data_IF_797297037161
#
_entry.id   IF_797297037161
#
_cell.length_a   1.000
_cell.length_b   1.000
_cell.length_c   1.000
_cell.angle_alpha   90.00
_cell.angle_beta   90.00
_cell.angle_gamma   90.00
#
_symmetry.space_group_name_H-M   'P 1'
#
loop_
_entity.id
_entity.type
_entity.pdbx_description
1 polymer ?
#
# COMPACT_ATOMS: atom_id res chain seq x y z
N UNK A 1 6.59 15.88 -21.09
CA UNK A 1 7.74 15.10 -19.81
C UNK A 1 7.18 14.03 -19.86
N UNK A 2 7.80 12.77 -20.16
CA UNK A 2 7.85 11.65 -18.60
C UNK A 2 9.05 11.07 -18.49
N UNK A 3 9.98 11.56 -18.17
CA UNK A 3 11.38 10.73 -17.96
C UNK A 3 10.73 9.63 -17.02
N UNK A 4 11.80 8.70 -16.97
CA UNK A 4 12.43 7.02 -16.34
C UNK A 4 11.19 7.15 -14.81
N UNK A 5 10.85 6.52 -14.21
CA UNK A 5 10.22 6.17 -13.24
C UNK A 5 11.64 5.52 -12.28
N UNK A 6 12.20 6.10 -11.11
CA UNK A 6 13.37 5.77 -10.71
C UNK A 6 12.75 4.85 -8.91
N UNK A 7 13.28 3.92 -8.91
CA UNK A 7 12.91 2.87 -7.62
C UNK A 7 13.84 2.44 -7.31
N UNK A 8 13.75 2.49 -5.62
CA UNK A 8 14.48 1.78 -4.94
C UNK A 8 13.91 0.85 -4.27
N UNK A 9 14.62 -0.35 -4.34
CA UNK A 9 14.42 -1.68 -4.16
C UNK A 9 14.86 -1.97 -2.10
N UNK A 10 14.33 -1.96 -1.44
CA UNK A 10 14.69 -2.13 0.21
C UNK A 10 14.13 -3.55 0.40
N UNK A 11 14.80 -4.76 1.12
CA UNK A 11 14.71 -5.72 1.02
C UNK A 11 15.95 -6.54 1.74
N UNK A 12 16.00 -7.51 2.71
CA UNK A 12 17.13 -8.00 3.77
C UNK A 12 17.45 -9.18 3.13
N UNK A 13 16.15 -9.93 2.34
CA UNK A 13 16.72 -11.53 1.31
C UNK A 13 17.59 -10.90 -0.03
N UNK A 14 19.28 -11.00 -0.13
CA UNK A 14 19.66 -10.67 -1.67
C UNK A 14 18.95 -11.91 -3.10
N UNK A 15 18.30 -12.95 -2.74
CA UNK A 15 17.30 -13.34 -3.44
C UNK A 15 16.44 -11.85 -4.41
N UNK A 16 15.46 -11.33 -3.31
CA UNK A 16 14.36 -10.65 -3.88
C UNK A 16 15.27 -9.45 -4.11
N UNK A 17 16.07 -8.73 -3.62
CA UNK A 17 17.12 -7.52 -3.71
C UNK A 17 17.69 -8.10 -5.55
N UNK A 18 17.54 -9.61 -6.34
CA UNK A 18 17.72 -9.73 -7.54
C UNK A 18 16.80 -9.91 -8.36
N UNK A 19 16.03 -10.25 -7.71
CA UNK A 19 14.65 -10.78 -8.22
C UNK A 19 13.75 -9.33 -8.74
N UNK A 20 13.47 -8.76 -7.45
CA UNK A 20 12.66 -7.45 -8.01
C UNK A 20 12.99 -6.63 -9.34
N UNK A 21 14.53 -6.04 -8.83
CA UNK A 21 14.94 -5.33 -10.55
C UNK A 21 14.56 -6.23 -11.58
N UNK A 22 15.21 -7.62 -12.17
CA UNK A 22 14.83 -8.21 -12.79
C UNK A 22 13.13 -8.22 -13.40
N UNK A 23 12.15 -8.44 -12.02
CA UNK A 23 11.09 -8.16 -12.76
C UNK A 23 10.58 -6.72 -12.90
N UNK A 24 11.58 -5.64 -12.56
CA UNK A 24 10.71 -4.36 -12.89
C UNK A 24 11.56 -3.23 -14.48
N UNK A 25 12.94 -4.26 -14.34
CA UNK A 25 13.58 -4.32 -15.90
C UNK A 25 12.63 -4.77 -17.08
N UNK A 26 12.18 -5.14 -16.76
CA UNK A 26 10.85 -5.63 -18.04
C UNK A 26 10.15 -4.36 -18.76
N UNK A 27 10.22 -3.75 -17.67
CA UNK A 27 9.46 -1.92 -18.27
C UNK A 27 10.43 -0.98 -18.57
N UNK A 28 10.52 -0.25 -19.93
CA UNK A 28 11.83 0.18 -20.00
C UNK A 28 11.60 1.72 -19.37
N UNK A 29 10.51 1.97 -19.05
CA UNK A 29 10.05 2.95 -18.05
C UNK A 29 10.50 2.93 -16.68
N UNK A 30 10.79 1.91 -16.52
CA UNK A 30 11.43 1.83 -14.83
C UNK A 30 12.74 1.81 -14.58
N UNK A 31 13.62 2.37 -14.08
CA UNK A 31 15.02 2.49 -13.89
C UNK A 31 14.78 2.13 -11.95
N UNK A 32 15.93 0.77 -11.63
CA UNK A 32 16.02 0.44 -10.35
C UNK A 32 17.36 1.01 -9.85
N UNK A 33 17.26 2.58 -9.55
CA UNK A 33 18.41 3.56 -9.02
C UNK A 33 19.50 2.45 -8.38
N UNK A 34 18.92 1.76 -7.51
CA UNK A 34 19.92 0.97 -6.38
C UNK A 34 18.72 -0.04 -5.70
N UNK A 35 19.23 -0.61 -4.95
CA UNK A 35 19.09 -1.49 -4.04
C UNK A 35 19.56 -1.43 -2.57
N UNK A 36 18.74 -1.87 -1.00
CA UNK A 36 19.36 -2.08 0.10
C UNK A 36 18.78 -3.21 1.00
N UNK A 37 19.84 -3.52 1.31
CA UNK A 37 19.82 -4.78 2.26
C UNK A 37 18.73 -4.35 4.03
N UNK A 38 18.30 -2.86 4.41
CA UNK A 38 18.01 -2.96 5.79
C UNK A 38 17.64 -1.01 5.47
N UNK A 39 16.93 -0.83 6.70
CA UNK A 39 16.33 0.26 6.59
C UNK A 39 17.17 1.41 6.56
N UNK A 40 18.67 1.38 7.03
CA UNK A 40 19.30 2.00 7.36
C UNK A 40 20.48 2.50 6.28
N UNK A 41 20.71 1.47 5.38
CA UNK A 41 21.23 1.59 3.92
C UNK A 41 19.84 2.09 3.02
N UNK A 42 18.91 1.61 3.00
CA UNK A 42 17.05 2.28 2.59
C UNK A 42 17.66 4.01 2.63
N UNK A 43 17.32 4.20 4.07
CA UNK A 43 17.25 5.42 4.03
C UNK A 43 18.66 6.69 3.40
N UNK A 44 19.90 6.10 3.46
CA UNK A 44 21.16 6.71 3.02
C UNK A 44 20.74 7.17 1.45
N UNK A 45 20.42 5.75 1.02
CA UNK A 45 20.24 5.92 -0.37
C UNK A 45 19.31 6.80 -1.15
N UNK A 46 18.32 6.81 -0.39
CA UNK A 46 17.36 7.60 -0.69
C UNK A 46 18.02 8.87 -0.92
N UNK A 47 19.07 9.37 0.06
CA UNK A 47 19.33 10.72 0.07
C UNK A 47 20.01 10.88 -1.59
N UNK A 48 20.73 9.90 -1.60
CA UNK A 48 21.81 9.51 -2.78
C UNK A 48 20.97 9.58 -3.91
N UNK A 49 19.78 8.54 -4.51
CA UNK A 49 19.52 8.59 -5.34
C UNK A 49 18.38 9.14 -5.65
N UNK A 50 17.15 9.51 -4.28
CA UNK A 50 16.47 10.39 -4.71
C UNK A 50 15.04 9.56 -5.63
N UNK A 51 15.03 8.83 -4.93
CA UNK A 51 13.85 7.74 -5.80
C UNK A 51 12.78 8.35 -6.05
N UNK A 52 11.57 7.50 -7.08
CA UNK A 52 10.24 8.33 -6.73
C UNK A 52 9.13 8.06 -6.51
N UNK A 53 9.96 6.27 -6.66
CA UNK A 53 9.01 5.40 -5.39
C UNK A 53 9.63 4.42 -4.72
N UNK A 54 9.81 3.67 -3.67
CA UNK A 54 10.16 2.86 -3.18
C UNK A 54 9.38 1.48 -2.71
N UNK A 55 10.05 0.54 -3.16
CA UNK A 55 9.50 -0.74 -2.50
C UNK A 55 10.25 -1.21 -1.45
N UNK A 56 8.73 -1.97 -0.61
CA UNK A 56 9.69 -1.99 1.13
C UNK A 56 9.51 -3.15 1.60
N UNK A 57 10.51 -3.67 1.70
CA UNK A 57 9.88 -5.15 2.43
C UNK A 57 9.79 -4.63 4.27
N UNK A 58 8.49 -5.27 5.24
CA UNK A 58 8.55 -5.17 6.63
C UNK A 58 8.95 -6.03 7.55
N UNK A 59 9.59 -7.42 6.46
CA UNK A 59 9.66 -8.04 7.69
C UNK A 59 11.45 -8.03 7.91
N UNK A 60 12.19 -6.82 8.00
CA UNK A 60 14.25 -7.32 8.43
C UNK A 60 14.25 -7.53 9.89
N UNK A 61 15.57 -7.88 9.78
CA UNK A 61 16.18 -8.66 11.19
C UNK A 61 17.16 -7.71 11.91
N UNK A 62 16.95 -6.52 11.77
CA UNK A 62 17.75 -5.10 12.51
C UNK A 62 17.08 -3.55 12.59
N UNK A 63 16.37 -3.35 11.21
CA UNK A 63 15.77 -2.40 11.64
C UNK A 63 14.38 -2.56 10.68
N UNK A 64 13.37 -2.62 11.61
CA UNK A 64 12.19 -2.87 11.34
C UNK A 64 11.50 -1.77 9.72
N UNK A 65 11.29 -2.33 8.67
CA UNK A 65 10.56 -1.80 7.83
C UNK A 65 9.67 -0.61 8.01
N UNK A 66 8.73 -0.61 9.41
CA UNK A 66 7.83 0.10 9.13
C UNK A 66 8.05 0.81 10.06
N UNK A 67 9.41 1.28 10.35
CA UNK A 67 9.87 2.27 11.41
C UNK A 67 10.29 3.33 9.98
N UNK A 68 11.27 2.79 8.90
CA UNK A 68 11.99 3.56 7.80
C UNK A 68 10.76 3.86 7.38
N UNK A 69 9.37 3.08 7.13
CA UNK A 69 8.29 3.69 6.38
C UNK A 69 7.90 5.49 7.30
N UNK A 70 7.44 5.29 8.85
CA UNK A 70 7.28 6.23 9.55
C UNK A 70 8.19 7.10 9.15
N UNK A 71 9.67 7.00 8.98
CA UNK A 71 10.67 8.06 9.31
C UNK A 71 10.32 9.01 8.02
N UNK A 72 9.89 8.08 6.34
CA UNK A 72 9.96 8.47 5.14
C UNK A 72 8.94 9.07 5.30
N UNK A 73 7.30 9.00 5.91
CA UNK A 73 6.30 9.42 5.52
C UNK A 73 6.66 11.32 6.39
N UNK A 74 7.38 10.79 7.30
CA UNK A 74 7.33 12.01 8.23
C UNK A 74 8.83 13.04 7.69
N UNK A 75 9.40 12.40 6.57
CA UNK A 75 10.32 13.45 5.90
C UNK A 75 10.43 13.83 4.63
N UNK A 76 10.13 13.03 3.78
CA UNK A 76 10.39 13.05 2.22
C UNK A 76 9.04 12.82 1.80
N UNK A 77 7.72 11.76 2.03
CA UNK A 77 6.91 11.60 1.72
C UNK A 77 6.63 11.53 0.27
N UNK A 78 7.88 9.88 0.21
CA UNK A 78 7.92 9.38 -1.12
C UNK A 78 7.09 8.30 -1.21
N UNK A 79 6.18 7.67 -2.19
CA UNK A 79 4.98 6.52 -2.00
C UNK A 79 5.76 5.50 -2.43
N UNK A 80 5.27 4.70 -0.78
CA UNK A 80 5.74 3.44 -0.83
C UNK A 80 5.02 2.04 -1.25
N UNK A 81 5.46 1.33 -1.60
CA UNK A 81 4.63 -0.46 -1.94
C UNK A 81 5.20 -1.12 -1.32
N UNK A 82 4.93 -1.67 -0.20
CA UNK A 82 5.09 -3.00 0.44
C UNK A 82 5.14 -4.12 -0.27
N UNK A 83 6.03 -4.78 -0.40
CA UNK A 83 5.93 -6.23 -0.70
C UNK A 83 6.17 -7.01 0.30
N UNK A 84 5.45 -7.80 0.56
CA UNK A 84 4.88 -8.67 1.88
C UNK A 84 4.63 -9.90 1.46
N UNK A 85 4.75 -11.19 2.50
CA UNK A 85 4.85 -12.18 2.63
C UNK A 85 3.55 -12.79 2.46
N UNK A 86 2.32 -13.59 2.66
CA UNK A 86 1.10 -14.18 2.80
C UNK A 86 1.22 -14.57 4.19
N UNK A 87 2.02 -13.98 4.94
CA UNK A 87 1.45 -15.10 6.09
C UNK A 87 0.94 -13.94 7.17
N UNK A 88 -0.38 -14.75 7.95
CA UNK A 88 -1.31 -13.54 8.72
C UNK A 88 -0.71 -12.47 9.55
N UNK A 89 0.84 -12.89 10.04
CA UNK A 89 1.95 -11.71 10.81
C UNK A 89 2.39 -10.59 9.66
N UNK A 90 2.17 -11.03 8.40
CA UNK A 90 2.79 -10.10 6.96
C UNK A 90 1.51 -9.49 6.87
N UNK A 91 0.42 -9.58 6.81
CA UNK A 91 -0.85 -9.08 6.60
C UNK A 91 -0.92 -8.16 7.65
N UNK A 92 -1.54 -8.57 8.77
CA UNK A 92 -1.93 -7.54 9.71
C UNK A 92 -0.32 -5.98 9.66
N UNK A 93 0.90 -7.00 9.57
CA UNK A 93 2.07 -5.58 9.23
C UNK A 93 1.59 -4.54 7.73
N UNK A 94 1.12 -5.60 7.45
CA UNK A 94 1.17 -4.66 5.85
C UNK A 94 -0.40 -3.36 6.13
N UNK A 95 -1.43 -3.66 6.89
CA UNK A 95 -2.33 -3.22 7.05
C UNK A 95 -1.55 -1.78 7.86
N UNK A 96 -1.04 -2.37 9.13
CA UNK A 96 -0.55 -1.03 9.66
C UNK A 96 0.41 -0.31 9.19
N UNK A 97 1.07 -1.11 8.13
CA UNK A 97 2.02 0.11 6.56
C UNK A 97 1.14 0.92 6.30
N UNK A 98 -0.09 0.37 5.49
CA UNK A 98 -1.52 1.18 4.96
C UNK A 98 -1.21 2.37 5.58
N UNK A 99 -2.27 2.14 7.29
CA UNK A 99 -2.31 2.99 7.62
C UNK A 99 -1.27 4.16 8.45
N UNK A 100 -0.01 4.12 8.12
CA UNK A 100 1.12 4.65 8.70
C UNK A 100 1.30 5.55 7.42
N UNK A 101 0.65 5.11 6.18
CA UNK A 101 0.86 6.16 4.77
C UNK A 101 1.54 5.63 3.83
N UNK A 102 1.93 4.09 3.99
CA UNK A 102 2.13 3.26 2.53
C UNK A 102 1.13 3.43 1.52
N UNK A 103 1.49 3.17 0.41
CA UNK A 103 0.35 3.59 -0.50
C UNK A 103 -0.26 2.24 -0.94
N UNK A 104 0.50 1.20 -1.49
CA UNK A 104 -0.39 0.03 -1.92
C UNK A 104 0.92 -1.20 -1.21
N UNK A 105 0.55 -2.21 -1.84
CA UNK A 105 1.03 -3.33 -1.23
C UNK A 105 0.82 -4.67 -2.53
N UNK A 106 1.73 -5.15 -2.63
CA UNK A 106 1.77 -6.59 -3.31
C UNK A 106 2.80 -7.97 -2.67
N UNK A 107 1.87 -8.87 -2.97
CA UNK A 107 2.53 -10.20 -2.10
C UNK A 107 4.01 -10.90 -2.98
N UNK A 108 4.87 -11.44 -2.05
CA UNK A 108 5.97 -11.86 -2.34
C UNK A 108 5.63 -12.68 -3.25
N UNK A 109 6.64 -13.17 -4.14
CA UNK A 109 6.37 -14.34 -5.17
C UNK A 109 6.41 -15.69 -3.95
N UNK A 110 5.64 -16.97 -4.40
CA UNK A 110 5.95 -18.12 -3.83
C UNK A 110 6.87 -18.96 -4.54
N UNK A 111 7.80 -19.44 -4.09
CA UNK A 111 8.36 -20.62 -4.62
C UNK A 111 9.03 -20.85 -6.39
N UNK A 112 9.37 -19.70 -6.28
CA UNK A 112 9.87 -19.29 -8.07
C UNK A 112 8.96 -19.90 -9.28
N UNK A 113 7.68 -19.83 -8.68
CA UNK A 113 7.42 -20.23 -10.37
C UNK A 113 7.52 -19.01 -11.12
N UNK A 114 7.47 -19.22 -12.57
CA UNK A 114 7.48 -18.64 -13.30
C UNK A 114 6.55 -17.13 -13.60
N UNK A 115 5.20 -18.05 -13.49
CA UNK A 115 4.50 -17.50 -13.95
C UNK A 115 3.64 -16.71 -13.30
N UNK A 116 3.91 -17.10 -12.09
CA UNK A 116 2.80 -16.04 -10.85
C UNK A 116 4.32 -14.94 -10.36
N UNK A 117 5.64 -15.48 -10.92
CA UNK A 117 6.40 -14.01 -11.02
C UNK A 117 6.11 -13.34 -11.66
N UNK A 118 5.69 -13.64 -13.09
CA UNK A 118 4.72 -12.49 -14.08
C UNK A 118 3.73 -11.49 -13.87
N UNK A 119 2.41 -12.56 -13.14
CA UNK A 119 2.09 -11.86 -12.90
C UNK A 119 2.43 -10.56 -11.66
N UNK A 120 2.88 -11.08 -10.72
CA UNK A 120 3.31 -9.98 -9.21
C UNK A 120 4.22 -8.73 -10.17
N UNK A 121 5.20 -8.87 -11.22
CA UNK A 121 5.91 -8.40 -12.08
C UNK A 121 4.60 -7.17 -12.73
N UNK A 122 3.33 -7.77 -13.83
CA UNK A 122 2.74 -7.13 -14.33
C UNK A 122 2.03 -6.12 -13.05
N UNK A 123 1.61 -6.84 -11.67
CA UNK A 123 0.49 -6.05 -10.22
C UNK A 123 2.00 -4.81 -10.21
N UNK A 124 3.19 -5.14 -9.73
CA UNK A 124 4.03 -4.58 -9.17
C UNK A 124 4.35 -2.94 -10.10
N UNK A 125 4.65 -3.36 -11.02
CA UNK A 125 4.89 -1.98 -12.43
C UNK A 125 3.96 -1.47 -12.45
N UNK A 126 2.34 -1.46 -12.53
CA UNK A 126 1.30 -0.99 -12.29
C UNK A 126 1.19 -0.08 -11.04
N UNK A 127 1.43 -0.78 -10.29
CA UNK A 127 1.20 -0.09 -9.10
C UNK A 127 2.49 0.86 -8.88
N UNK A 128 3.52 0.85 -9.05
CA UNK A 128 4.53 1.87 -9.48
C UNK A 128 4.52 3.28 -10.24
N UNK A 129 3.43 2.82 -11.32
CA UNK A 129 3.53 3.81 -12.24
C UNK A 129 2.29 4.81 -12.22
N UNK A 130 1.35 4.17 -10.90
CA UNK A 130 0.10 5.08 -10.52
C UNK A 130 0.63 5.59 -9.15
N UNK A 131 2.04 4.91 -8.73
CA UNK A 131 2.22 5.50 -7.00
C UNK A 131 3.59 7.10 -7.95
N UNK A 132 4.18 6.47 -8.81
CA UNK A 132 4.83 7.92 -9.65
C UNK A 132 4.34 9.07 -10.12
N UNK A 133 2.82 8.94 -10.62
CA UNK A 133 2.13 9.87 -11.07
C UNK A 133 1.08 10.91 -9.77
N UNK A 134 1.24 9.82 -9.15
CA UNK A 134 0.33 9.97 -7.49
C UNK A 134 1.44 11.87 -7.38
N UNK A 135 2.60 11.50 -6.70
CA UNK A 135 3.54 12.24 -6.56
C UNK A 135 3.87 13.35 -7.38
N UNK A 136 3.38 13.56 -8.50
CA UNK A 136 3.52 14.54 -9.29
C UNK A 136 2.21 15.08 -8.99
N UNK A 137 1.04 14.99 -8.55
CA UNK A 137 -0.22 15.35 -7.97
C UNK A 137 -0.76 15.53 -6.78
N UNK A 138 0.44 16.00 -6.09
CA UNK A 138 -0.46 15.80 -4.69
C UNK A 138 -1.46 14.90 -4.26
N UNK A 139 -0.94 13.56 -3.80
CA UNK A 139 -1.49 12.58 -2.96
C UNK A 139 -1.17 13.20 -1.59
N UNK A 140 -2.69 12.91 -1.20
CA UNK A 140 -2.99 13.18 0.67
C UNK A 140 -1.93 12.69 1.22
N UNK A 141 -0.36 12.96 1.43
CA UNK A 141 0.65 12.16 2.41
C UNK A 141 0.22 11.80 3.92
N UNK A 142 -1.04 12.48 4.29
CA UNK A 142 -1.36 11.94 5.37
C UNK A 142 -2.92 12.06 4.73
N UNK A 143 -3.80 11.12 4.99
CA UNK A 143 -5.41 10.82 5.65
C UNK A 143 -5.00 11.40 7.23
N UNK A 144 -4.81 12.68 7.57
CA UNK A 144 -4.83 12.97 9.01
C UNK A 144 -5.20 11.48 10.00
N UNK A 145 -4.45 11.05 10.54
CA UNK A 145 -4.50 10.05 11.45
C UNK A 145 -5.19 10.17 12.86
N UNK A 146 -4.49 11.93 13.26
CA UNK A 146 -4.74 12.64 14.11
C UNK A 146 -6.50 13.37 13.70
N UNK A 147 -6.78 13.48 12.93
CA UNK A 147 -8.36 13.43 13.16
C UNK A 147 -8.76 12.10 13.46
N UNK A 148 -9.04 11.87 14.84
CA UNK A 148 -9.82 11.21 15.35
C UNK A 148 -11.47 11.32 14.94
N UNK A 149 -11.63 11.15 13.95
CA UNK A 149 -13.74 11.29 13.50
C UNK A 149 -14.24 11.85 14.06
N UNK A 150 -14.48 13.36 14.14
CA UNK A 150 -15.46 13.35 15.19
C UNK A 150 -17.00 12.60 15.50
N UNK A 151 -16.87 12.31 16.66
CA UNK A 151 -17.64 10.86 16.48
C UNK A 151 -18.92 11.50 16.28
N UNK A 152 -19.46 10.61 14.87
CA UNK A 152 -20.71 11.54 14.15
C UNK A 152 -21.77 10.61 15.14
N UNK A 153 -22.84 11.48 15.78
CA UNK A 153 -23.23 10.68 17.07
C UNK A 153 -24.30 9.74 16.30
N UNK A 154 -23.78 8.77 17.47
CA UNK A 154 -24.30 7.50 17.66
C UNK A 154 -25.95 7.65 17.05
N UNK A 155 -26.41 6.92 15.87
CA UNK A 155 -27.99 6.92 15.58
C UNK A 155 -28.52 6.29 16.62
N UNK A 156 -29.23 7.20 17.26
CA UNK A 156 -30.67 6.88 18.49
C UNK A 156 -31.60 5.82 17.97
N UNK A 157 -31.63 5.52 16.82
CA UNK A 157 -32.84 4.38 16.30
C UNK A 157 -31.66 3.40 14.63
N UNK A 158 -31.60 2.28 14.92
CA UNK A 158 -30.98 1.81 13.75
C UNK A 158 -32.47 1.44 12.93
N UNK A 159 -32.91 2.07 11.63
CA UNK A 159 -33.68 1.78 10.68
C UNK A 159 -33.47 0.31 10.52
N UNK A 160 -35.12 -0.48 11.16
CA UNK A 160 -35.14 -1.69 10.31
C UNK A 160 -35.84 -2.12 9.21
N UNK A 161 -35.80 -0.87 8.26
CA UNK A 161 -36.43 -1.22 7.17
C UNK A 161 -35.23 -1.41 5.79
N UNK A 162 -34.95 -2.57 5.31
CA UNK A 162 -34.59 -3.15 4.08
C UNK A 162 -33.92 -1.57 3.35
N UNK A 163 -32.65 -1.57 3.36
CA UNK A 163 -31.66 -0.33 2.16
C UNK A 163 -32.54 -0.52 0.91
N UNK A 164 -33.16 0.55 0.71
CA UNK A 164 -33.61 0.97 -0.70
C UNK A 164 -33.00 1.09 -1.90
N UNK A 165 -31.89 1.28 -1.85
CA UNK A 165 -30.46 2.06 -2.61
C UNK A 165 -29.37 1.02 -1.79
N UNK A 166 -28.64 0.51 -3.06
CA UNK A 166 -27.33 0.34 -3.56
C UNK A 166 -25.90 1.03 -4.20
N UNK A 167 -25.21 1.17 -3.46
CA UNK A 167 -23.86 1.94 -4.21
C UNK A 167 -22.99 1.06 -4.08
N UNK A 168 -22.31 0.78 -5.24
CA UNK A 168 -21.36 -0.16 -5.81
C UNK A 168 -20.11 0.53 -5.82
N UNK A 169 -19.11 0.15 -5.65
CA UNK A 169 -17.40 1.27 -5.26
C UNK A 169 -16.47 -0.27 -6.03
N UNK A 170 -16.14 0.12 -6.85
CA UNK A 170 -14.62 -0.89 -7.76
C UNK A 170 -13.38 0.36 -7.14
N UNK A 171 -12.46 -0.32 -6.66
CA UNK A 171 -11.48 -0.14 -6.37
C UNK A 171 -10.12 -0.83 -6.42
N UNK A 172 -8.75 -0.43 -6.77
CA UNK A 172 -7.35 -0.85 -7.03
C UNK A 172 -6.62 -0.26 -6.83
N UNK A 173 -5.39 0.28 -7.12
CA UNK A 173 -4.21 0.55 -6.36
C UNK A 173 -4.68 2.11 -5.55
N UNK A 174 -3.97 2.10 -4.61
CA UNK A 174 -4.13 3.42 -3.46
C UNK A 174 -5.68 3.21 -2.96
N UNK A 175 -6.48 2.28 -3.09
CA UNK A 175 -7.57 1.71 -2.56
C UNK A 175 -8.23 1.52 -1.21
N UNK A 176 -6.93 0.76 -0.82
CA UNK A 176 -7.45 0.56 0.90
C UNK A 176 -7.21 1.54 2.03
N UNK A 177 -6.54 3.12 1.38
CA UNK A 177 -6.51 4.17 2.31
C UNK A 177 -7.75 4.81 2.42
N UNK A 178 -8.20 4.83 0.69
CA UNK A 178 -9.55 5.58 -0.12
C UNK A 178 -10.43 5.18 0.54
N UNK A 179 -10.88 3.78 0.88
CA UNK A 179 -11.56 3.11 1.05
C UNK A 179 -12.19 3.42 2.92
N UNK A 180 -11.08 3.55 3.44
CA UNK A 180 -11.22 3.47 4.82
C UNK A 180 -11.26 4.88 5.35
N UNK A 181 -10.82 5.94 4.71
CA UNK A 181 -11.16 7.38 4.90
C UNK A 181 -12.44 7.71 4.71
N UNK A 182 -12.79 7.21 2.95
CA UNK A 182 -14.44 7.55 2.84
C UNK A 182 -15.60 6.77 3.69
N UNK A 183 -15.12 5.49 4.20
CA UNK A 183 -16.03 4.80 5.20
C UNK A 183 -15.94 5.67 6.81
N UNK A 184 -15.11 5.99 6.70
CA UNK A 184 -14.75 6.57 8.58
C UNK A 184 -15.53 8.19 8.70
N UNK A 185 -15.96 8.39 6.91
CA UNK A 185 -16.52 10.11 7.47
C UNK A 185 -18.25 9.22 7.12
N UNK A 186 -18.27 8.61 6.99
CA UNK A 186 -20.55 8.30 6.47
C UNK A 186 -20.75 7.70 7.86
N UNK A 187 -21.83 8.41 8.53
CA UNK A 187 -22.66 7.84 9.41
C UNK A 187 -23.24 6.66 9.79
N UNK A 188 -22.81 5.80 11.16
CA UNK A 188 -24.06 4.96 11.35
C UNK A 188 -24.79 4.13 10.95
N UNK A 189 -25.79 4.90 10.60
CA UNK A 189 -27.40 5.13 9.75
C UNK A 189 -27.16 5.01 8.37
N UNK A 190 -26.47 5.22 7.31
CA UNK A 190 -26.17 5.30 6.13
C UNK A 190 -26.93 4.64 5.64
N UNK A 191 -28.32 5.23 4.82
CA UNK A 191 -29.09 4.83 4.34
C UNK A 191 -29.21 3.91 2.89
N UNK A 192 -28.21 3.10 2.51
CA UNK A 192 -27.78 2.90 1.45
C UNK A 192 -26.97 1.65 1.58
N UNK A 193 -27.28 0.40 1.05
CA UNK A 193 -26.19 -0.92 1.25
C UNK A 193 -25.26 -0.85 0.18
N UNK A 194 -24.14 -0.96 0.73
CA UNK A 194 -22.63 -0.98 0.34
C UNK A 194 -21.64 -1.82 -0.64
N UNK A 195 -22.05 -2.51 -1.86
CA UNK A 195 -21.01 -3.62 -2.16
C UNK A 195 -19.77 -2.71 -2.60
N UNK A 196 -18.50 -3.17 -2.14
CA UNK A 196 -17.63 -2.82 -2.30
C UNK A 196 -16.60 -3.61 -2.78
N UNK A 197 -15.74 -3.57 -4.09
CA UNK A 197 -14.83 -4.55 -4.83
C UNK A 197 -13.36 -3.98 -4.83
N UNK A 198 -12.42 -4.30 -4.22
CA UNK A 198 -11.09 -3.96 -4.02
C UNK A 198 -10.24 -5.13 -4.70
N UNK A 199 -9.30 -4.97 -5.40
CA UNK A 199 -8.42 -6.18 -5.90
C UNK A 199 -7.19 -5.72 -4.47
N UNK A 200 -7.39 -6.97 -4.01
CA UNK A 200 -6.46 -7.71 -3.41
C UNK A 200 -6.06 -9.00 -3.29
N UNK A 201 -4.87 -9.10 -2.96
CA UNK A 201 -4.39 -11.08 -2.71
C UNK A 201 -5.04 -11.53 -1.85
N UNK A 202 -5.38 -12.81 -2.01
CA UNK A 202 -6.29 -13.57 -1.57
C UNK A 202 -5.53 -13.76 -0.22
N UNK A 203 -6.52 -13.83 0.66
CA UNK A 203 -6.64 -13.96 2.40
C UNK A 203 -6.82 -12.23 3.05
N UNK A 204 -5.97 -11.66 2.42
CA UNK A 204 -5.98 -9.94 2.68
C UNK A 204 -7.13 -9.46 2.55
N UNK A 205 -8.70 -9.95 1.78
CA UNK A 205 -9.63 -9.32 1.72
C UNK A 205 -10.48 -9.64 2.82
N UNK A 206 -10.50 -10.37 3.42
CA UNK A 206 -11.19 -10.51 4.81
C UNK A 206 -10.29 -9.87 5.60
N UNK A 207 -9.50 -9.85 5.97
CA UNK A 207 -8.80 -8.99 6.76
C UNK A 207 -8.66 -7.43 6.50
N UNK A 208 -9.28 -7.23 5.38
CA UNK A 208 -9.18 -5.89 5.29
C UNK A 208 -11.21 -5.32 5.69
N UNK A 209 -11.64 -6.26 5.23
CA UNK A 209 -13.25 -6.02 5.66
C UNK A 209 -13.15 -5.67 7.55
N UNK A 210 -12.81 -6.69 8.26
CA UNK A 210 -12.65 -7.14 9.51
C UNK A 210 -12.27 -5.45 9.83
N UNK A 211 -11.01 -4.95 9.83
CA UNK A 211 -10.53 -3.19 10.08
C UNK A 211 -11.44 -2.41 9.83
N UNK A 212 -11.96 -2.33 8.28
CA UNK A 212 -12.63 -1.61 8.39
C UNK A 212 -14.20 -1.77 9.19
N UNK A 213 -14.53 -2.60 10.12
CA UNK A 213 -15.94 -2.85 10.68
C UNK A 213 -14.83 -2.42 12.35
N UNK A 214 -13.64 -2.38 12.50
CA UNK A 214 -13.41 -1.68 13.84
C UNK A 214 -13.28 -0.40 13.90
N UNK A 215 -13.19 0.53 13.40
CA UNK A 215 -12.65 1.75 12.75
C UNK A 215 -13.73 2.59 12.21
#
# INVERSE_FOLDING_TARGET
MSGTIRVLVVDDSALMRKLLPQMLQRDKTIEVVGTAMDGAFGMKKIEEVQPHVITLDLEMPRMDGTEMLRQIMRTQKIPVIIVSSHSTAGAAATFKALALGAFDFVSKPRDGAPERIEEIASELISKIKVAAKARAGRWPTAIPVNGTPKPLPKPAVRSTSSPSRIIAIGSSTGGPNTLQYLLSQLPGDFPAAMAIVQHMPEGFTEMFARRLDEG
#
